data_IF_239098031588
#
_entry.id   IF_239098031588
#
_cell.length_a   1.000
_cell.length_b   1.000
_cell.length_c   1.000
_cell.angle_alpha   90.00
_cell.angle_beta   90.00
_cell.angle_gamma   90.00
#
_symmetry.space_group_name_H-M   'P 1'
#
loop_
_entity.id
_entity.type
_entity.pdbx_description
1 polymer ?
#
# COMPACT_ATOMS: atom_id res chain seq x y z
N UNK A 1 34.47 -61.49 -2.73
CA UNK A 1 33.94 -61.34 -4.22
C UNK A 1 32.93 -60.03 -3.43
N UNK A 2 33.92 -58.90 -3.63
CA UNK A 2 33.35 -57.72 -4.80
C UNK A 2 32.18 -57.19 -3.59
N UNK A 3 32.59 -55.70 -3.49
CA UNK A 3 33.41 -54.38 -3.88
C UNK A 3 31.81 -54.01 -4.19
N UNK A 4 31.89 -52.23 -3.49
CA UNK A 4 31.69 -50.88 -4.18
C UNK A 4 30.40 -50.30 -5.09
N UNK A 5 29.93 -49.47 -4.38
CA UNK A 5 29.55 -48.08 -4.60
C UNK A 5 29.33 -47.18 -3.90
N UNK A 6 29.96 -45.99 -3.87
CA UNK A 6 29.70 -44.66 -3.47
C UNK A 6 29.05 -44.13 -4.35
N UNK A 7 28.20 -43.10 -4.08
CA UNK A 7 27.51 -41.87 -4.56
C UNK A 7 26.40 -41.45 -4.10
N UNK A 8 26.88 -40.02 -3.61
CA UNK A 8 26.58 -38.77 -3.79
C UNK A 8 25.24 -37.94 -3.93
N UNK A 9 24.94 -36.95 -3.39
CA UNK A 9 25.66 -35.58 -3.83
C UNK A 9 24.94 -34.59 -3.02
N UNK A 10 25.33 -33.89 -2.32
CA UNK A 10 25.51 -32.58 -1.51
C UNK A 10 24.96 -31.40 -2.55
N UNK A 11 24.01 -30.39 -2.79
CA UNK A 11 23.70 -29.20 -3.23
C UNK A 11 23.95 -28.70 -2.12
N UNK A 12 25.45 -28.10 -1.99
CA UNK A 12 25.65 -26.85 -1.88
C UNK A 12 25.17 -25.80 -3.08
N UNK A 13 24.27 -25.12 -2.35
CA UNK A 13 24.05 -23.83 -3.85
C UNK A 13 25.09 -23.32 -3.68
N UNK A 14 26.59 -23.10 -4.39
CA UNK A 14 27.56 -22.33 -4.84
C UNK A 14 27.13 -21.61 -4.93
N UNK A 15 27.56 -20.06 -4.61
CA UNK A 15 27.54 -18.98 -5.33
C UNK A 15 28.97 -19.06 -6.65
N UNK A 16 27.88 -19.18 -8.06
CA UNK A 16 28.83 -19.40 -9.16
C UNK A 16 29.73 -17.86 -9.43
N UNK A 17 30.71 -17.98 -9.11
CA UNK A 17 32.01 -17.10 -9.36
C UNK A 17 32.54 -17.38 -10.61
N UNK A 18 32.29 -17.21 -11.75
CA UNK A 18 32.14 -17.36 -13.03
C UNK A 18 33.46 -16.66 -13.52
N UNK A 19 34.80 -15.81 -13.28
CA UNK A 19 35.93 -15.53 -13.77
C UNK A 19 36.62 -16.33 -15.06
N UNK A 20 36.09 -15.81 -16.19
CA UNK A 20 36.31 -15.56 -17.50
C UNK A 20 35.80 -14.92 -18.60
N UNK A 21 36.26 -13.49 -19.33
CA UNK A 21 37.93 -13.46 -19.66
C UNK A 21 37.93 -12.25 -20.63
N UNK A 22 38.79 -11.40 -20.87
CA UNK A 22 38.88 -10.35 -21.97
C UNK A 22 38.21 -10.91 -23.37
N UNK A 23 37.57 -10.22 -23.54
CA UNK A 23 36.96 -10.55 -24.88
C UNK A 23 35.75 -9.57 -25.07
N UNK A 24 35.75 -8.67 -26.62
CA UNK A 24 34.58 -7.93 -27.06
C UNK A 24 32.92 -8.37 -27.46
N UNK A 25 32.48 -7.45 -26.94
CA UNK A 25 30.96 -7.54 -27.36
C UNK A 25 30.08 -8.46 -27.03
N UNK A 26 28.99 -8.45 -26.50
CA UNK A 26 27.77 -8.34 -26.94
C UNK A 26 26.64 -8.38 -25.67
N UNK A 27 25.66 -7.67 -25.92
CA UNK A 27 24.29 -6.90 -25.21
C UNK A 27 24.18 -7.70 -23.45
N UNK A 28 24.56 -7.22 -22.52
CA UNK A 28 24.34 -7.62 -20.86
C UNK A 28 22.67 -6.83 -20.94
N UNK A 29 21.83 -7.56 -20.99
CA UNK A 29 20.71 -7.69 -20.16
C UNK A 29 21.05 -6.84 -18.85
N UNK A 30 20.71 -5.78 -18.85
CA UNK A 30 21.09 -5.23 -17.20
C UNK A 30 19.66 -5.31 -17.19
N UNK A 31 19.41 -6.50 -15.62
CA UNK A 31 18.98 -6.22 -14.42
C UNK A 31 19.10 -5.61 -14.10
N UNK A 32 17.92 -4.64 -13.65
CA UNK A 32 18.45 -3.41 -12.93
C UNK A 32 18.45 -3.62 -11.59
N UNK A 33 19.44 -4.18 -11.09
CA UNK A 33 20.16 -4.66 -9.92
C UNK A 33 19.77 -3.44 -8.42
N UNK A 34 19.99 -1.93 -8.92
CA UNK A 34 20.21 -0.48 -8.64
C UNK A 34 19.01 -0.04 -7.87
N UNK A 35 17.86 -0.57 -8.64
CA UNK A 35 16.47 -0.60 -8.87
C UNK A 35 16.03 -1.42 -7.74
N UNK A 36 16.32 -2.47 -7.71
CA UNK A 36 15.61 -3.25 -6.83
C UNK A 36 16.54 -3.29 -5.25
N UNK A 37 17.84 -2.50 -5.38
CA UNK A 37 18.49 -2.25 -4.08
C UNK A 37 18.10 -0.76 -3.34
N UNK A 38 17.46 0.30 -4.15
CA UNK A 38 17.00 1.40 -3.93
C UNK A 38 15.56 1.29 -3.52
N UNK A 39 14.76 0.84 -3.90
CA UNK A 39 12.90 0.62 -3.45
C UNK A 39 13.62 -0.49 -2.11
N UNK A 40 14.35 -1.39 -1.71
CA UNK A 40 14.12 -1.86 -0.51
C UNK A 40 14.93 -0.80 0.82
N UNK A 41 15.82 -0.05 0.64
CA UNK A 41 16.51 0.66 1.52
C UNK A 41 15.35 2.38 1.83
N UNK A 42 14.61 2.39 0.34
CA UNK A 42 13.46 3.38 0.68
C UNK A 42 12.35 3.10 1.89
N UNK A 43 12.07 1.82 1.64
CA UNK A 43 11.04 1.22 2.19
C UNK A 43 11.66 1.13 4.06
N UNK A 44 12.85 0.81 4.10
CA UNK A 44 13.46 0.53 5.13
C UNK A 44 13.57 1.96 6.39
N UNK A 45 13.23 3.22 5.56
CA UNK A 45 13.69 4.72 6.81
C UNK A 45 12.43 5.35 6.74
N UNK A 46 11.47 5.22 6.02
CA UNK A 46 9.84 6.16 6.14
C UNK A 46 9.74 6.03 7.38
N UNK A 47 9.32 7.36 7.84
CA UNK A 47 9.01 7.63 9.31
C UNK A 47 7.80 7.75 8.99
N UNK A 48 7.05 7.78 10.18
CA UNK A 48 5.32 7.85 10.40
C UNK A 48 4.94 9.52 9.87
N UNK A 49 5.24 10.72 9.91
CA UNK A 49 4.72 11.50 9.06
C UNK A 49 5.19 11.09 7.44
N UNK A 50 6.03 10.80 6.70
CA UNK A 50 6.34 9.95 5.47
C UNK A 50 5.05 9.17 5.10
N UNK A 51 4.87 7.74 5.68
CA UNK A 51 3.77 6.84 6.09
C UNK A 51 2.45 7.41 6.09
N UNK A 52 1.89 8.56 6.97
CA UNK A 52 0.42 9.39 6.94
C UNK A 52 0.33 10.02 5.91
N UNK A 53 1.65 10.49 5.07
CA UNK A 53 1.62 11.63 3.75
C UNK A 53 1.50 10.27 3.03
N UNK A 54 1.99 9.68 2.75
CA UNK A 54 1.70 8.92 1.53
C UNK A 54 0.33 8.11 1.31
N UNK A 55 -0.58 7.97 2.76
CA UNK A 55 -1.69 7.20 2.53
C UNK A 55 -2.48 9.01 2.72
N UNK A 56 -2.32 9.67 3.07
CA UNK A 56 -3.19 11.17 2.98
C UNK A 56 -3.12 11.27 1.60
N UNK A 57 -2.01 11.30 0.67
CA UNK A 57 -1.74 11.79 -0.76
C UNK A 57 -3.13 10.50 -1.42
N UNK A 58 -3.03 9.33 -1.21
CA UNK A 58 -3.28 8.41 -1.70
C UNK A 58 -5.42 9.04 -1.64
N UNK A 59 -5.54 8.84 -0.47
CA UNK A 59 -6.98 9.74 -0.32
C UNK A 59 -7.46 10.34 -0.99
N UNK A 60 -6.32 12.04 -0.91
CA UNK A 60 -6.63 13.11 -1.72
C UNK A 60 -6.98 12.60 -3.35
N UNK A 61 -5.81 11.87 -3.72
CA UNK A 61 -5.77 11.93 -5.31
C UNK A 61 -7.04 10.69 -5.83
N UNK A 62 -7.86 9.76 -5.00
CA UNK A 62 -8.68 8.82 -4.93
C UNK A 62 -10.51 10.10 -4.99
N UNK A 63 -10.18 11.28 -4.46
CA UNK A 63 -11.04 11.68 -4.19
C UNK A 63 -12.35 11.29 -3.26
N UNK A 64 -11.58 10.47 -2.31
CA UNK A 64 -12.20 10.02 -1.21
C UNK A 64 -12.39 11.11 0.14
N UNK A 65 -10.78 11.96 0.11
CA UNK A 65 -11.11 13.41 1.14
C UNK A 65 -10.43 14.62 0.50
N UNK A 66 -10.95 15.57 0.65
CA UNK A 66 -10.49 16.89 0.12
C UNK A 66 -9.33 17.55 0.47
N UNK A 67 -8.77 16.83 1.55
CA UNK A 67 -7.55 17.58 2.19
C UNK A 67 -7.45 18.56 2.95
N UNK A 68 -8.74 19.41 3.45
CA UNK A 68 -8.44 20.40 4.76
C UNK A 68 -8.65 20.04 6.24
N UNK A 69 -8.98 21.00 6.69
CA UNK A 69 -8.82 21.13 8.21
C UNK A 69 -10.05 20.43 8.76
N UNK A 70 -10.77 20.38 8.12
CA UNK A 70 -12.34 19.35 8.77
C UNK A 70 -12.07 17.87 8.75
N UNK A 71 -11.04 17.31 8.10
CA UNK A 71 -10.86 16.19 7.57
C UNK A 71 -9.59 15.71 8.70
N UNK A 72 -9.66 14.42 9.18
CA UNK A 72 -8.59 13.77 10.31
C UNK A 72 -8.56 12.31 9.63
N UNK A 73 -7.43 11.99 9.56
CA UNK A 73 -7.00 10.57 8.73
C UNK A 73 -5.94 9.59 9.97
N UNK A 74 -6.10 8.51 10.30
CA UNK A 74 -5.49 8.16 11.30
C UNK A 74 -5.25 6.74 10.41
N UNK A 75 -3.65 6.45 10.65
CA UNK A 75 -3.28 4.99 10.03
C UNK A 75 -2.83 4.04 10.83
N UNK A 76 -3.26 2.86 10.68
CA UNK A 76 -2.85 2.08 11.44
C UNK A 76 -2.43 0.78 10.56
N UNK A 77 -1.29 0.53 11.24
CA UNK A 77 -0.08 -0.45 10.36
C UNK A 77 1.09 -1.08 11.52
N UNK A 78 1.16 -2.30 10.79
CA UNK A 78 1.85 -3.07 11.55
C UNK A 78 3.56 -2.70 11.60
N UNK A 79 4.37 -3.21 12.44
CA UNK A 79 5.54 -2.97 12.60
C UNK A 79 6.42 -4.17 11.88
N UNK A 80 7.45 -4.00 11.62
CA UNK A 80 8.72 -5.14 11.24
C UNK A 80 8.44 -6.23 12.80
N UNK A 81 8.57 -5.68 13.99
CA UNK A 81 7.97 -6.65 14.66
C UNK A 81 6.87 -7.40 14.89
N UNK A 82 6.06 -7.38 13.93
CA UNK A 82 4.49 -7.50 14.22
C UNK A 82 4.14 -6.85 15.29
N UNK A 83 4.40 -5.95 15.68
CA UNK A 83 3.71 -4.64 16.74
C UNK A 83 2.28 -3.97 16.17
N UNK A 84 1.04 -3.63 16.30
CA UNK A 84 -0.10 -2.94 15.90
C UNK A 84 0.23 -1.69 16.03
N UNK A 85 0.69 -0.46 15.66
CA UNK A 85 0.61 0.93 16.16
C UNK A 85 -0.01 1.62 15.18
N UNK A 86 0.05 3.20 15.37
CA UNK A 86 -0.61 4.26 14.58
C UNK A 86 -0.18 5.57 14.34
N UNK A 87 -0.62 6.55 13.55
CA UNK A 87 0.19 8.06 13.59
C UNK A 87 -1.61 8.59 12.39
N UNK A 88 -2.03 9.83 13.06
CA UNK A 88 -2.79 10.18 12.85
C UNK A 88 -2.52 12.06 12.86
N UNK A 89 -3.52 12.67 11.96
CA UNK A 89 -3.25 14.04 11.94
C UNK A 89 -4.11 14.80 11.08
N UNK A 90 -4.56 15.62 11.02
CA UNK A 90 -5.43 16.18 10.35
C UNK A 90 -5.32 17.10 9.00
N UNK A 91 -6.31 16.48 7.68
CA UNK A 91 -5.65 16.37 6.28
C UNK A 91 -4.81 17.47 5.45
N UNK A 92 -5.03 18.86 6.39
CA UNK A 92 -4.00 20.47 6.24
C UNK A 92 -3.01 19.75 6.06
N UNK A 93 -2.65 19.08 6.78
CA UNK A 93 -0.84 18.62 7.41
C UNK A 93 0.29 18.56 6.23
N UNK A 94 1.18 18.72 6.29
CA UNK A 94 2.28 18.09 5.15
C UNK A 94 3.51 16.70 5.85
N UNK A 95 3.08 17.43 7.30
CA UNK A 95 4.19 16.81 8.70
C UNK A 95 3.75 16.61 9.47
N UNK A 96 3.80 15.44 9.76
CA UNK A 96 3.45 14.74 11.44
C UNK A 96 4.49 14.51 12.71
N UNK A 97 5.41 13.44 12.15
CA UNK A 97 6.51 12.88 12.89
C UNK A 97 7.59 12.66 12.30
N UNK A 98 8.70 12.66 12.70
CA UNK A 98 9.59 11.81 12.22
C UNK A 98 10.41 10.76 12.43
N UNK A 99 9.49 10.16 13.38
CA UNK A 99 10.20 8.95 14.07
C UNK A 99 9.78 8.16 12.85
N UNK A 100 10.94 6.89 12.87
CA UNK A 100 11.43 5.66 12.09
C UNK A 100 9.94 4.96 12.49
N UNK A 101 9.11 4.74 11.14
CA UNK A 101 8.08 3.42 11.04
C UNK A 101 7.89 2.06 11.80
N UNK A 102 9.21 1.31 10.99
CA UNK A 102 9.30 0.17 11.18
C UNK A 102 8.33 -0.32 10.36
N UNK A 103 7.82 0.10 8.86
CA UNK A 103 6.48 -0.10 8.90
C UNK A 103 6.49 -1.45 7.87
N UNK A 104 5.49 -2.71 8.05
CA UNK A 104 6.01 -3.96 7.46
C UNK A 104 4.69 -3.51 6.65
N UNK A 105 2.97 -3.40 6.94
CA UNK A 105 2.06 -3.62 6.85
C UNK A 105 1.19 -2.67 7.11
N UNK A 106 0.03 -2.05 5.87
CA UNK A 106 -0.84 -1.07 6.34
C UNK A 106 -1.93 -2.08 6.57
N UNK A 107 -3.14 -1.40 7.93
CA UNK A 107 -3.84 -2.58 8.40
C UNK A 107 -5.55 -1.90 8.01
N UNK A 108 -5.48 -0.55 8.19
CA UNK A 108 -6.65 -0.18 8.65
C UNK A 108 -6.30 1.94 8.59
N UNK A 109 -7.18 2.42 7.95
CA UNK A 109 -7.44 3.72 7.63
C UNK A 109 -8.39 4.25 8.26
N UNK A 110 -8.39 5.45 9.27
CA UNK A 110 -9.93 5.40 9.20
C UNK A 110 -10.06 7.46 9.15
N UNK A 111 -11.38 7.87 9.16
CA UNK A 111 -11.08 9.00 8.46
C UNK A 111 -12.35 9.38 9.05
N UNK A 112 -12.24 10.67 9.53
CA UNK A 112 -13.10 11.99 10.32
C UNK A 112 -13.53 13.03 8.98
N UNK A 113 -14.69 13.50 9.10
CA UNK A 113 -14.71 14.61 8.15
C UNK A 113 -16.07 15.27 8.83
N UNK A 114 -15.69 16.13 9.48
CA UNK A 114 -16.23 17.42 10.05
C UNK A 114 -16.61 19.00 9.65
N UNK A 115 -17.40 19.66 9.35
CA UNK A 115 -17.02 20.93 8.75
C UNK A 115 -17.06 20.74 7.34
N UNK A 116 -17.95 19.60 6.82
CA UNK A 116 -17.66 19.64 4.98
C UNK A 116 -18.11 20.80 4.30
N UNK A 117 -17.36 21.30 3.57
CA UNK A 117 -17.65 22.55 3.16
C UNK A 117 -19.03 22.64 1.68
N UNK A 118 -19.76 23.42 1.77
CA UNK A 118 -21.24 23.01 0.94
C UNK A 118 -21.00 22.52 -0.69
N UNK A 119 -19.82 22.75 -1.37
CA UNK A 119 -19.51 22.38 -2.54
C UNK A 119 -18.85 20.67 -2.93
N UNK A 120 -18.36 20.31 -1.33
CA UNK A 120 -18.06 18.85 -1.06
C UNK A 120 -19.18 18.29 -0.53
N UNK A 121 -20.48 18.88 0.39
CA UNK A 121 -21.05 17.81 0.90
C UNK A 121 -22.21 16.97 0.51
N UNK A 122 -22.16 17.45 -0.87
CA UNK A 122 -23.24 16.35 -1.93
C UNK A 122 -22.36 15.82 -2.84
N UNK A 123 -21.24 15.26 -2.55
CA UNK A 123 -20.00 15.09 -3.44
C UNK A 123 -20.52 13.25 -3.44
N UNK A 124 -20.79 12.68 -5.00
CA UNK A 124 -21.11 10.63 -4.59
C UNK A 124 -19.79 10.60 -5.36
N UNK A 125 -19.54 9.33 -5.01
CA UNK A 125 -18.73 8.78 -5.81
C UNK A 125 -19.16 7.66 -6.34
N UNK A 126 -18.83 6.90 -7.70
CA UNK A 126 -19.04 5.49 -7.94
C UNK A 126 -18.47 4.39 -6.42
N UNK A 127 -18.93 3.70 -6.22
CA UNK A 127 -18.62 2.70 -5.42
C UNK A 127 -17.41 1.79 -5.93
N UNK A 128 -17.56 1.29 -7.36
CA UNK A 128 -16.79 0.46 -7.64
C UNK A 128 -15.20 1.60 -8.43
N UNK A 129 -15.91 2.78 -8.81
CA UNK A 129 -14.47 3.73 -8.95
C UNK A 129 -13.42 4.34 -8.42
N UNK A 130 -14.51 4.18 -6.86
CA UNK A 130 -13.42 5.03 -5.74
C UNK A 130 -12.86 3.51 -4.87
N UNK A 131 -12.96 2.69 -5.02
CA UNK A 131 -12.35 1.23 -4.61
C UNK A 131 -11.07 1.26 -5.89
N UNK A 132 -11.36 0.89 -7.23
CA UNK A 132 -10.28 1.05 -7.77
C UNK A 132 -8.98 2.16 -7.81
N UNK A 133 -9.56 3.74 -7.40
CA UNK A 133 -8.95 4.73 -7.57
C UNK A 133 -7.96 4.24 -6.11
N UNK A 134 -8.56 4.46 -5.36
CA UNK A 134 -7.78 4.27 -3.74
C UNK A 134 -6.55 2.82 -3.76
N UNK A 135 -7.25 1.67 -4.56
CA UNK A 135 -6.57 0.69 -4.33
C UNK A 135 -5.18 1.01 -5.08
N UNK A 136 -5.08 1.57 -6.08
CA UNK A 136 -4.39 1.58 -7.00
C UNK A 136 -3.13 2.91 -6.69
N UNK A 137 -4.15 3.90 -6.02
CA UNK A 137 -2.93 4.65 -5.14
C UNK A 137 -2.30 4.26 -3.98
N UNK A 138 -2.84 3.39 -3.52
CA UNK A 138 -1.96 2.75 -2.42
C UNK A 138 -0.94 2.07 -2.56
N UNK A 139 -0.99 1.12 -4.03
CA UNK A 139 -0.35 0.08 -4.09
C UNK A 139 0.72 0.88 -5.02
N UNK A 140 0.58 1.80 -6.09
CA UNK A 140 1.71 2.63 -6.25
C UNK A 140 2.48 3.53 -5.68
N UNK A 141 2.19 3.77 -4.07
CA UNK A 141 2.57 4.45 -3.25
C UNK A 141 3.76 3.07 -2.49
N UNK A 142 3.61 2.19 -2.56
CA UNK A 142 4.09 0.83 -1.95
C UNK A 142 3.41 0.49 -0.61
N UNK A 143 1.89 0.78 -0.56
CA UNK A 143 1.54 0.84 0.51
C UNK A 143 0.16 -0.50 1.05
N UNK A 144 0.44 -0.62 -0.23
CA UNK A 144 -0.30 -2.75 -0.43
C UNK A 144 -0.02 -3.07 -1.39
N UNK A 145 -0.10 -4.67 -1.29
CA UNK A 145 0.44 -5.52 -2.39
C UNK A 145 -0.44 -6.14 -3.55
N UNK A 146 -0.15 -6.34 -4.50
CA UNK A 146 -1.55 -7.35 -5.27
C UNK A 146 -2.18 -8.96 -3.81
N UNK A 147 -2.68 -8.83 -4.49
CA UNK A 147 -3.29 -10.17 -3.10
C UNK A 147 -4.29 -9.65 -2.07
N UNK A 148 -3.81 -9.01 -1.57
CA UNK A 148 -4.36 -8.19 0.03
C UNK A 148 -5.98 -7.71 -0.72
N UNK A 149 -7.14 -7.84 0.30
CA UNK A 149 -8.28 -7.49 -0.03
C UNK A 149 -8.06 -6.12 0.61
N UNK A 150 -8.86 -5.53 -0.05
CA UNK A 150 -9.49 -3.93 0.59
C UNK A 150 -10.61 -3.67 0.78
N UNK A 151 -11.37 -3.15 1.74
CA UNK A 151 -12.20 -3.00 1.91
C UNK A 151 -12.54 -1.35 2.28
N UNK A 152 -13.65 -1.01 2.03
CA UNK A 152 -14.21 0.58 2.16
C UNK A 152 -15.74 0.11 2.78
N UNK A 153 -15.37 1.22 3.92
CA UNK A 153 -16.93 1.46 4.70
C UNK A 153 -17.09 2.81 5.17
N UNK A 154 -18.45 2.83 5.06
CA UNK A 154 -19.12 4.25 5.29
C UNK A 154 -20.18 3.98 6.44
N UNK A 155 -19.97 5.46 7.22
CA UNK A 155 -20.79 5.37 8.75
C UNK A 155 -22.70 4.82 8.39
N UNK A 156 -22.70 5.28 7.24
CA UNK A 156 -24.30 5.01 6.93
C UNK A 156 -24.26 2.91 6.85
N UNK A 157 -25.17 2.63 8.18
CA UNK A 157 -25.30 1.09 8.19
C UNK A 157 -26.07 0.32 7.13
N UNK A 158 -26.72 1.85 5.90
CA UNK A 158 -27.23 0.78 4.36
C UNK A 158 -26.78 0.79 3.39
N UNK A 159 -25.12 1.63 3.50
CA UNK A 159 -24.34 1.22 2.45
C UNK A 159 -24.06 0.05 2.74
N UNK A 160 -23.71 -0.75 1.60
CA UNK A 160 -22.43 -2.14 1.24
C UNK A 160 -21.55 -1.82 1.68
N UNK A 161 -20.00 -2.59 2.30
CA UNK A 161 -19.32 -2.55 1.88
C UNK A 161 -18.62 -2.93 0.56
N UNK A 162 -17.54 -2.34 0.62
CA UNK A 162 -17.08 -2.29 -1.35
C UNK A 162 -15.73 -2.83 -0.87
N UNK A 163 -15.78 -4.18 -1.16
CA UNK A 163 -14.22 -5.40 -1.14
C UNK A 163 -13.92 -5.67 -2.50
N UNK A 164 -12.69 -6.03 -2.37
CA UNK A 164 -11.97 -6.49 -3.39
C UNK A 164 -10.92 -6.91 -3.31
N UNK A 165 -9.87 -7.69 -4.41
CA UNK A 165 -8.11 -8.06 -4.01
C UNK A 165 -7.51 -7.30 -5.20
N UNK A 166 -6.53 -6.24 -4.50
CA UNK A 166 -5.93 -6.09 -5.22
C UNK A 166 -5.17 -6.43 -6.27
N UNK A 167 -5.25 -5.99 -7.64
CA UNK A 167 -4.71 -6.63 -8.91
C UNK A 167 -5.79 -7.44 -9.89
N UNK A 168 -7.44 -7.63 -9.11
CA UNK A 168 -8.17 -8.09 -9.13
C UNK A 168 -9.14 -7.41 -10.24
N UNK A 169 -9.65 -7.81 -11.40
CA UNK A 169 -11.08 -6.96 -12.40
C UNK A 169 -11.74 -7.14 -10.98
N UNK A 170 -12.29 -6.22 -10.00
CA UNK A 170 -13.54 -6.04 -9.25
C UNK A 170 -14.69 -5.19 -9.72
N UNK A 171 -15.69 -6.07 -10.30
CA UNK A 171 -16.54 -5.64 -11.05
C UNK A 171 -18.38 -5.23 -10.36
N UNK A 172 -17.93 -5.37 -8.71
CA UNK A 172 -18.93 -5.51 -7.62
C UNK A 172 -19.23 -4.04 -7.45
N UNK A 173 -20.26 -3.82 -7.10
CA UNK A 173 -21.07 -2.10 -6.83
C UNK A 173 -20.54 -1.07 -8.34
N UNK A 174 -20.76 -1.42 -8.94
CA UNK A 174 -20.66 -0.58 -10.59
C UNK A 174 -21.70 -0.12 -10.39
N UNK A 175 -22.10 1.05 -10.32
CA UNK A 175 -23.29 2.42 -10.38
C UNK A 175 -23.74 2.53 -9.01
N UNK A 176 -23.16 1.99 -8.37
CA UNK A 176 -23.64 2.38 -6.26
C UNK A 176 -23.02 3.25 -6.50
N UNK A 177 -23.75 4.61 -6.15
CA UNK A 177 -23.20 6.16 -5.82
C UNK A 177 -22.81 6.33 -3.91
N UNK A 178 -22.06 6.24 -3.43
CA UNK A 178 -21.46 6.37 -2.27
C UNK A 178 -21.81 7.90 -1.76
N UNK A 179 -22.40 8.30 -0.67
CA UNK A 179 -21.43 9.79 -0.24
C UNK A 179 -20.27 9.64 0.63
N UNK A 180 -19.55 10.86 -0.46
CA UNK A 180 -18.02 11.18 -0.14
C UNK A 180 -17.82 11.05 1.30
N UNK A 181 -18.76 12.07 2.41
CA UNK A 181 -18.97 12.38 3.28
C UNK A 181 -18.73 10.86 4.82
N UNK A 182 -19.65 10.02 4.07
CA UNK A 182 -20.28 9.08 4.86
C UNK A 182 -19.21 7.80 4.94
N UNK A 183 -18.18 7.85 3.81
CA UNK A 183 -16.83 6.72 3.53
C UNK A 183 -15.87 7.62 5.13
N UNK A 184 -15.42 6.65 6.17
CA UNK A 184 -15.28 6.67 7.25
C UNK A 184 -14.36 5.97 7.00
N UNK A 185 -13.75 4.46 6.75
CA UNK A 185 -12.95 3.72 7.26
C UNK A 185 -12.77 2.55 5.86
N UNK A 186 -11.43 2.02 6.08
CA UNK A 186 -10.77 1.46 4.93
C UNK A 186 -9.68 0.72 5.63
N UNK A 187 -10.32 -0.80 5.15
CA UNK A 187 -9.57 -1.98 5.74
C UNK A 187 -8.97 -3.17 4.91
N UNK A 188 -6.94 -3.82 5.30
CA UNK A 188 -6.59 -4.36 4.45
C UNK A 188 -6.39 -5.57 5.18
N UNK A 189 -6.30 -6.35 4.72
CA UNK A 189 -6.45 -8.05 5.28
C UNK A 189 -5.25 -8.80 4.07
#
# INVERSE_FOLDING_TARGET
MNTKFLGKTLVASALVLTTLGTGLHSSYLGLDTNKVVKTAKAEENMTNGELWKKVKDSLKDSNIISGNDGESVKVTFLTKDGHSTHVESTANHDTVTNTPSNFSKLTQIDITKENIPANDFNTRLDANEAWHNITKKLHESGLVKNGEKVTIATKDPKDPQISGTVGSDMTDHKGYMLNKRDINKITIE
#
